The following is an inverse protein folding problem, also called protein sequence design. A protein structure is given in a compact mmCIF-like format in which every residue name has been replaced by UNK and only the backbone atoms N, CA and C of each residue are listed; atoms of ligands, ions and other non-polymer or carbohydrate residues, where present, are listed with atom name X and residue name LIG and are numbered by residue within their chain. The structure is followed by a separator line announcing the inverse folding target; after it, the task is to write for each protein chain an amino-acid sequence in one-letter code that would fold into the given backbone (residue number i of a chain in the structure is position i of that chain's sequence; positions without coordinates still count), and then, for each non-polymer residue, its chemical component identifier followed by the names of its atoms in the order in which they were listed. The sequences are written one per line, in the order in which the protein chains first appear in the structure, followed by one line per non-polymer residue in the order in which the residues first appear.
data_IF_335912826383
#
_entry.id   IF_335912826383
#
_cell.length_a   1.000
_cell.length_b   1.000
_cell.length_c   1.000
_cell.angle_alpha   90.00
_cell.angle_beta   90.00
_cell.angle_gamma   90.00
#
_symmetry.space_group_name_H-M   'P 1'
#
loop_
_entity.id
_entity.type
_entity.pdbx_description
1 polymer ?
#
# COMPACT_ATOMS: atom_id res chain seq x y z
N UNK A 1 -31.32 -23.55 -23.23
CA UNK A 1 -31.55 -23.22 -21.98
C UNK A 1 -30.28 -23.25 -21.24
N UNK A 2 -28.66 -23.57 -22.00
CA UNK A 2 -27.65 -23.57 -20.84
C UNK A 2 -26.96 -22.85 -21.30
N UNK A 3 -26.86 -21.66 -22.41
CA UNK A 3 -25.98 -20.77 -22.19
C UNK A 3 -26.17 -19.42 -21.43
N UNK A 4 -26.86 -19.60 -20.40
CA UNK A 4 -26.90 -17.97 -19.41
C UNK A 4 -26.52 -18.08 -18.24
N UNK A 5 -26.16 -19.66 -17.97
CA UNK A 5 -25.19 -20.12 -16.58
C UNK A 5 -23.96 -19.66 -16.70
N UNK A 6 -23.34 -19.44 -17.81
CA UNK A 6 -21.94 -20.14 -17.98
C UNK A 6 -21.38 -18.13 -17.69
N UNK A 7 -22.10 -17.00 -18.03
CA UNK A 7 -21.99 -15.65 -17.82
C UNK A 7 -21.64 -15.28 -16.90
N UNK A 8 -22.51 -15.93 -15.57
CA UNK A 8 -22.73 -15.28 -14.40
C UNK A 8 -21.43 -15.11 -13.29
N UNK A 9 -20.74 -16.88 -13.52
CA UNK A 9 -19.45 -17.34 -13.48
C UNK A 9 -18.14 -16.46 -13.60
N UNK A 10 -18.10 -15.44 -14.70
CA UNK A 10 -17.06 -14.62 -15.52
C UNK A 10 -17.13 -13.63 -14.54
N UNK A 11 -18.19 -13.15 -14.24
CA UNK A 11 -18.34 -11.80 -13.46
C UNK A 11 -18.28 -11.60 -12.02
N UNK A 12 -17.93 -12.72 -11.26
CA UNK A 12 -17.12 -12.73 -9.87
C UNK A 12 -16.09 -13.04 -9.97
N UNK A 13 -15.48 -13.37 -10.40
CA UNK A 13 -13.57 -13.68 -10.92
C UNK A 13 -12.75 -12.24 -11.32
N UNK A 14 -13.65 -11.13 -11.67
CA UNK A 14 -12.99 -9.80 -11.83
C UNK A 14 -13.18 -8.92 -10.28
N UNK A 15 -13.85 -9.46 -9.33
CA UNK A 15 -14.29 -8.25 -8.15
C UNK A 15 -12.52 -8.30 -7.18
N UNK A 16 -12.13 -9.09 -7.55
CA UNK A 16 -10.47 -8.89 -6.48
C UNK A 16 -9.35 -8.68 -7.10
N UNK A 17 -8.81 -7.84 -7.60
CA UNK A 17 -7.80 -7.36 -6.19
C UNK A 17 -7.72 -5.92 -5.95
N UNK A 18 -8.86 -5.09 -5.43
CA UNK A 18 -8.36 -3.92 -5.06
C UNK A 18 -8.25 -4.18 -3.35
N UNK A 19 -8.15 -5.48 -3.02
CA UNK A 19 -7.18 -5.58 -1.66
C UNK A 19 -5.44 -6.10 -1.35
N UNK A 20 -5.02 -5.36 -2.74
CA UNK A 20 -3.44 -5.35 -2.89
C UNK A 20 -3.21 -4.25 -1.71
N UNK A 21 -2.45 -4.11 -0.70
CA UNK A 21 -1.56 -3.39 0.22
C UNK A 21 -2.16 -2.84 1.43
N UNK A 22 -2.84 -3.58 1.96
CA UNK A 22 -2.75 -3.31 3.85
C UNK A 22 -1.60 -3.79 4.31
N UNK A 23 -0.81 -3.12 4.53
CA UNK A 23 0.45 -3.44 5.04
C UNK A 23 0.19 -3.38 6.45
N UNK A 24 0.05 -4.65 7.30
CA UNK A 24 -0.26 -4.89 8.67
C UNK A 24 0.94 -4.08 9.21
N UNK A 25 -0.34 -2.95 10.77
CA UNK A 25 1.03 -2.33 11.20
C UNK A 25 0.48 -1.80 12.46
N UNK A 26 1.29 -1.88 13.59
CA UNK A 26 1.16 -0.96 14.52
C UNK A 26 0.68 0.85 14.47
N UNK A 27 -0.61 1.40 15.05
CA UNK A 27 -1.19 2.38 15.21
C UNK A 27 -0.64 3.19 16.25
N UNK A 28 -0.19 4.31 15.73
CA UNK A 28 0.55 5.40 16.69
C UNK A 28 -0.15 6.92 16.68
N UNK A 29 -1.41 7.74 17.08
CA UNK A 29 -2.39 8.55 16.82
C UNK A 29 -2.29 8.50 15.02
N UNK A 30 -2.03 9.17 13.96
CA UNK A 30 -2.40 8.97 12.85
C UNK A 30 -1.34 8.37 11.90
N UNK A 31 0.14 8.34 12.70
CA UNK A 31 0.80 7.29 11.79
C UNK A 31 0.74 5.50 11.92
N UNK A 32 0.90 5.09 11.48
CA UNK A 32 1.52 3.55 11.30
C UNK A 32 2.63 2.63 11.42
N UNK A 33 3.16 2.31 11.84
CA UNK A 33 4.33 1.48 12.01
C UNK A 33 4.59 0.00 11.00
N UNK A 34 4.58 -0.09 9.57
CA UNK A 34 4.76 -1.61 8.96
C UNK A 34 6.33 -2.17 9.08
N UNK A 35 6.41 -3.24 8.82
CA UNK A 35 7.66 -3.77 8.72
C UNK A 35 7.55 -4.52 7.72
N UNK A 36 8.31 -4.93 6.60
CA UNK A 36 8.49 -5.79 5.52
C UNK A 36 9.84 -6.40 5.33
N UNK A 37 9.71 -7.72 4.94
CA UNK A 37 10.81 -8.37 4.77
C UNK A 37 11.19 -8.75 2.96
N UNK A 38 12.19 -7.96 2.90
CA UNK A 38 12.23 -7.54 1.42
C UNK A 38 12.13 -8.78 0.73
N UNK A 39 11.27 -8.83 -0.56
CA UNK A 39 11.33 -9.77 -1.49
C UNK A 39 12.42 -10.38 -2.49
N UNK A 40 14.25 -9.47 -2.11
CA UNK A 40 15.11 -10.42 -2.44
C UNK A 40 15.07 -11.55 -1.94
N UNK A 41 15.55 -12.40 -2.93
CA UNK A 41 15.67 -13.86 -2.58
C UNK A 41 17.14 -13.95 -1.99
N UNK A 42 17.20 -13.14 -0.87
CA UNK A 42 17.97 -13.59 0.50
C UNK A 42 17.21 -13.61 1.86
N UNK A 43 17.59 -15.04 2.03
CA UNK A 43 17.10 -16.06 3.92
C UNK A 43 17.50 -14.62 4.89
N UNK A 44 18.92 -14.05 4.75
CA UNK A 44 18.72 -13.09 5.99
C UNK A 44 19.11 -11.39 5.29
N UNK A 45 17.76 -11.31 4.72
CA UNK A 45 18.27 -9.79 4.74
C UNK A 45 17.08 -9.54 5.71
N UNK A 46 17.60 -8.30 6.27
CA UNK A 46 17.00 -7.64 7.57
C UNK A 46 15.94 -7.01 7.08
N UNK A 47 14.41 -6.87 8.02
CA UNK A 47 13.38 -6.68 8.36
C UNK A 47 13.65 -5.04 7.81
N UNK A 48 12.86 -4.31 6.46
CA UNK A 48 12.39 -3.05 6.62
C UNK A 48 11.23 -2.29 7.31
N UNK A 49 11.42 -1.72 8.41
CA UNK A 49 10.86 -1.15 9.03
C UNK A 49 10.33 0.39 8.95
N UNK A 50 9.32 0.62 8.17
CA UNK A 50 9.14 1.99 7.93
C UNK A 50 7.91 2.92 8.37
N UNK A 51 7.14 4.24 8.44
CA UNK A 51 6.31 4.91 9.46
C UNK A 51 5.67 5.34 7.97
N UNK A 52 4.30 5.35 8.09
CA UNK A 52 3.25 5.55 7.11
C UNK A 52 1.90 6.76 7.71
N UNK A 53 1.40 7.51 6.97
CA UNK A 53 0.10 8.11 6.92
C UNK A 53 -0.51 8.00 5.87
N UNK A 54 -1.66 7.80 5.53
CA UNK A 54 -2.53 7.96 4.55
C UNK A 54 -3.48 9.34 4.97
N UNK A 55 -3.59 10.38 3.83
CA UNK A 55 -4.28 11.38 3.74
C UNK A 55 -5.88 11.10 3.18
N UNK A 56 -6.91 11.11 4.19
CA UNK A 56 -8.25 11.16 3.26
C UNK A 56 -8.96 12.71 3.50
N UNK A 57 -9.26 12.99 2.33
CA UNK A 57 -10.09 14.17 2.56
C UNK A 57 -11.74 13.66 3.42
N UNK A 58 -12.22 15.05 3.50
CA UNK A 58 -13.55 14.65 4.33
C UNK A 58 -14.73 14.14 3.23
N UNK A 59 -15.04 12.83 3.72
CA UNK A 59 -16.23 12.41 3.34
C UNK A 59 -15.47 11.08 2.10
N UNK A 60 -14.48 11.35 1.97
CA UNK A 60 -13.72 10.36 1.06
C UNK A 60 -13.26 9.08 1.55
N UNK A 61 -13.32 7.85 1.01
CA UNK A 61 -12.75 6.66 1.29
C UNK A 61 -11.35 6.98 0.47
N UNK A 62 -11.05 7.58 -0.63
CA UNK A 62 -9.76 7.24 -1.26
C UNK A 62 -8.72 7.93 -0.77
N UNK A 63 -7.44 7.67 -0.40
CA UNK A 63 -6.32 8.13 -0.03
C UNK A 63 -6.41 8.91 -0.73
N UNK A 64 -6.36 10.98 -0.65
CA UNK A 64 -5.53 12.06 -1.41
C UNK A 64 -4.24 11.58 -1.55
N UNK A 65 -3.28 11.49 -0.22
CA UNK A 65 -1.86 11.24 -0.71
C UNK A 65 -1.64 9.94 0.37
N UNK A 66 0.01 10.00 0.11
CA UNK A 66 0.25 8.83 1.43
C UNK A 66 2.01 8.86 1.47
N UNK A 67 2.02 9.06 2.92
CA UNK A 67 3.43 9.99 3.45
C UNK A 67 4.30 8.48 3.86
N UNK A 68 5.33 8.34 3.79
CA UNK A 68 6.14 6.88 4.50
C UNK A 68 7.65 7.27 4.68
N UNK A 69 8.05 6.85 5.53
CA UNK A 69 9.36 7.41 6.29
C UNK A 69 10.06 6.16 6.96
N UNK A 70 11.02 5.31 6.34
CA UNK A 70 11.35 4.36 6.55
C UNK A 70 13.26 4.55 6.12
N UNK A 71 14.17 3.49 7.05
CA UNK A 71 15.42 3.48 6.94
C UNK A 71 15.42 2.38 5.75
N UNK A 72 16.46 1.96 4.59
CA UNK A 72 16.30 1.10 3.78
C UNK A 72 17.40 0.03 4.50
N UNK A 73 18.29 0.38 5.25
CA UNK A 73 19.40 -0.11 5.63
C UNK A 73 20.29 -0.08 7.26
N UNK A 74 20.36 -0.54 7.72
CA UNK A 74 21.68 -0.12 8.67
C UNK A 74 22.71 1.35 8.44
N UNK A 75 23.27 2.65 8.65
CA UNK A 75 23.85 3.29 8.26
C UNK A 75 23.64 4.33 7.29
N UNK A 76 22.43 3.36 6.70
CA UNK A 76 21.70 4.71 5.68
C UNK A 76 20.60 5.82 5.51
N UNK A 77 20.83 7.01 5.09
CA UNK A 77 19.72 7.71 5.05
C UNK A 77 18.71 7.63 5.36
N UNK A 78 17.73 8.72 5.95
CA UNK A 78 16.22 8.20 5.82
C UNK A 78 15.49 8.77 4.60
N UNK A 79 14.81 7.95 4.33
CA UNK A 79 13.89 8.22 2.91
C UNK A 79 12.63 8.19 3.46
N UNK A 80 11.95 9.26 2.46
CA UNK A 80 10.67 9.76 2.74
C UNK A 80 10.37 9.59 1.10
N UNK A 81 8.86 8.60 1.47
CA UNK A 81 8.34 8.85 0.02
C UNK A 81 6.80 9.62 0.11
N UNK A 82 6.44 10.56 -0.51
CA UNK A 82 5.29 10.80 -0.66
C UNK A 82 4.69 10.03 -2.41
N UNK A 83 3.67 9.08 -1.85
CA UNK A 83 2.67 9.07 -3.48
C UNK A 83 0.77 9.63 -3.08
N UNK A 84 1.23 10.19 -4.47
CA UNK A 84 0.05 11.25 -4.65
C UNK A 84 -0.85 11.12 -6.20
N UNK A 85 -1.99 11.08 -6.18
CA UNK A 85 -2.87 10.88 -7.51
C UNK A 85 -2.37 11.05 -8.66
N UNK A 86 -2.67 10.92 -9.41
CA UNK A 86 -1.92 11.08 -11.18
C UNK A 86 -2.87 12.57 -11.04
N UNK A 87 -2.39 13.61 -11.98
CA UNK A 87 -2.74 14.95 -12.13
C UNK A 87 -2.58 16.19 -11.25
N UNK A 88 -1.89 15.69 -10.16
CA UNK A 88 -0.98 16.97 -9.70
C UNK A 88 0.00 17.66 -10.50
N UNK A 89 -0.63 18.99 -10.32
CA UNK A 89 0.89 19.84 -10.70
C UNK A 89 1.90 19.96 -9.80
N UNK A 90 3.47 19.43 -10.65
CA UNK A 90 4.49 19.56 -10.66
C UNK A 90 5.21 20.72 -10.32
N UNK A 91 5.61 21.47 -9.49
CA UNK A 91 6.25 23.13 -9.86
C UNK A 91 7.71 22.31 -10.69
#
# INVERSE_FOLDING_TARGET
MFLRALFMIVLAAAAQPAAAQVVPGEKSGDWTKGCVQPRENRPDAPEQCFVFQRLFPPGSEQAAATVAVGRPGPGKPLLASLTVPLGVNLP
#
